data_IF_399032040465
#
_entry.id   IF_399032040465
#
_cell.length_a   1.000
_cell.length_b   1.000
_cell.length_c   1.000
_cell.angle_alpha   90.00
_cell.angle_beta   90.00
_cell.angle_gamma   90.00
#
_symmetry.space_group_name_H-M   'P 1'
#
loop_
_entity.id
_entity.type
_entity.pdbx_description
1 polymer ?
#
# COMPACT_ATOMS: atom_id res chain seq x y z
N UNK A 1 -31.39 -16.38 44.44
CA UNK A 1 -30.36 -15.49 44.93
C UNK A 1 -29.36 -15.41 44.44
N UNK A 2 -28.66 -16.64 45.12
CA UNK A 2 -27.23 -16.55 45.07
C UNK A 2 -26.48 -17.40 43.94
N UNK A 3 -27.39 -17.98 43.17
CA UNK A 3 -27.47 -18.52 41.84
C UNK A 3 -27.35 -17.57 40.88
N UNK A 4 -27.65 -16.66 40.43
CA UNK A 4 -27.95 -15.37 39.73
C UNK A 4 -26.78 -14.43 40.38
N UNK A 5 -26.23 -14.41 41.34
CA UNK A 5 -24.93 -13.91 41.72
C UNK A 5 -23.46 -14.67 41.58
N UNK A 6 -23.79 -16.15 40.99
CA UNK A 6 -22.47 -16.57 40.55
C UNK A 6 -22.39 -16.47 39.17
N UNK A 7 -23.55 -16.53 38.38
CA UNK A 7 -23.68 -16.30 36.97
C UNK A 7 -23.24 -14.76 36.53
N UNK A 8 -23.64 -13.77 36.98
CA UNK A 8 -23.52 -12.46 36.96
C UNK A 8 -21.41 -12.74 37.32
N UNK A 9 -21.04 -13.29 38.00
CA UNK A 9 -19.13 -13.18 38.52
C UNK A 9 -18.86 -13.90 37.45
N UNK A 10 -19.29 -15.09 36.83
CA UNK A 10 -18.68 -15.53 35.75
C UNK A 10 -18.87 -14.98 34.98
N UNK A 11 -19.42 -14.06 34.34
CA UNK A 11 -19.81 -13.76 32.80
C UNK A 11 -19.10 -12.48 33.17
N UNK A 12 -18.59 -11.71 34.45
CA UNK A 12 -17.31 -10.66 34.69
C UNK A 12 -15.80 -11.49 34.02
N UNK A 13 -15.56 -12.55 34.80
CA UNK A 13 -14.67 -13.18 34.48
C UNK A 13 -14.22 -13.31 33.25
N UNK A 14 -15.06 -13.80 32.48
CA UNK A 14 -14.67 -14.23 30.85
C UNK A 14 -14.77 -13.01 29.89
N UNK A 15 -14.59 -11.97 30.52
CA UNK A 15 -14.86 -10.77 29.65
C UNK A 15 -12.83 -11.13 29.24
N UNK A 16 -12.69 -11.83 28.21
CA UNK A 16 -11.34 -11.63 27.50
C UNK A 16 -10.94 -10.48 27.14
N UNK A 17 -10.31 -9.91 27.25
CA UNK A 17 -9.72 -8.06 26.41
C UNK A 17 -9.89 -8.80 24.93
N UNK A 18 -10.61 -8.37 24.51
CA UNK A 18 -10.74 -8.33 22.54
C UNK A 18 -9.80 -7.10 22.29
N UNK A 19 -8.14 -7.50 22.46
CA UNK A 19 -7.13 -6.99 21.80
C UNK A 19 -7.73 -6.28 20.45
N UNK A 20 -8.64 -5.58 20.10
CA UNK A 20 -8.97 -5.30 18.41
C UNK A 20 -7.55 -4.87 17.71
N UNK A 21 -6.76 -6.00 16.51
CA UNK A 21 -6.20 -5.80 15.88
C UNK A 21 -6.87 -4.20 15.43
N UNK A 22 -5.63 -3.48 15.13
CA UNK A 22 -6.26 -2.11 14.09
C UNK A 22 -5.52 -2.22 12.52
N UNK A 23 -5.35 -3.10 12.69
CA UNK A 23 -4.78 -3.31 11.11
C UNK A 23 -4.43 -4.84 10.18
N UNK A 24 -4.77 -5.36 9.44
CA UNK A 24 -3.93 -6.40 8.29
C UNK A 24 -2.95 -6.09 7.83
N UNK A 25 -2.01 -6.34 7.63
CA UNK A 25 -1.15 -7.77 8.54
C UNK A 25 -0.80 -7.00 10.09
N UNK A 26 -0.90 -7.69 11.06
CA UNK A 26 -0.94 -7.04 12.28
C UNK A 26 0.34 -7.58 12.72
N UNK A 27 1.08 -7.35 13.07
CA UNK A 27 2.43 -8.12 13.75
C UNK A 27 3.41 -8.82 13.05
N UNK A 28 2.94 -9.27 11.77
CA UNK A 28 3.77 -10.01 10.86
C UNK A 28 4.24 -8.45 9.62
N UNK A 29 5.67 -8.30 9.73
CA UNK A 29 6.16 -6.82 8.57
C UNK A 29 6.71 -7.49 7.98
N UNK A 30 6.63 -7.25 6.31
CA UNK A 30 8.00 -7.29 5.41
C UNK A 30 7.88 -6.35 4.68
N UNK A 31 8.57 -5.36 4.69
CA UNK A 31 8.72 -4.37 4.51
C UNK A 31 8.89 -4.24 2.80
N UNK A 32 10.03 -5.07 2.50
CA UNK A 32 10.65 -5.65 1.62
C UNK A 32 9.59 -5.79 0.66
N UNK A 33 8.51 -6.84 0.84
CA UNK A 33 8.33 -7.41 0.17
C UNK A 33 6.34 -6.63 0.02
N UNK A 34 6.13 -5.76 0.59
CA UNK A 34 5.01 -4.11 0.26
C UNK A 34 5.85 -3.56 -0.51
N UNK A 35 7.03 -3.41 -0.88
CA UNK A 35 7.87 -2.45 -1.96
C UNK A 35 7.50 -3.23 -3.23
N UNK A 36 7.77 -4.56 -3.49
CA UNK A 36 7.50 -5.41 -4.54
C UNK A 36 6.25 -5.89 -4.98
N UNK A 37 5.29 -5.76 -4.03
CA UNK A 37 3.98 -6.02 -3.92
C UNK A 37 3.47 -4.28 -4.90
N UNK A 38 4.13 -3.15 -4.54
CA UNK A 38 4.13 -1.74 -5.46
C UNK A 38 4.46 -1.81 -6.96
N UNK A 39 5.36 -2.51 -6.87
CA UNK A 39 6.34 -2.72 -8.19
C UNK A 39 5.05 -3.86 -8.88
N UNK A 40 5.15 -4.41 -8.56
CA UNK A 40 4.18 -5.47 -9.19
C UNK A 40 2.64 -5.08 -9.75
N UNK A 41 2.23 -4.62 -9.03
CA UNK A 41 0.93 -3.53 -9.45
C UNK A 41 1.39 -2.53 -10.59
N UNK A 42 2.11 -1.58 -10.10
CA UNK A 42 2.68 -0.78 -11.08
C UNK A 42 3.01 -1.60 -12.37
N UNK A 43 3.40 -2.58 -12.75
CA UNK A 43 3.92 -3.17 -13.85
C UNK A 43 2.22 -3.73 -14.50
N UNK A 44 1.19 -4.15 -13.53
CA UNK A 44 0.13 -4.61 -13.92
C UNK A 44 -0.73 -3.35 -14.65
N UNK A 45 -0.27 -2.23 -13.58
CA UNK A 45 -1.18 -0.89 -13.92
C UNK A 45 -0.52 -0.78 -15.92
N UNK A 46 0.84 -0.67 -15.83
CA UNK A 46 1.19 -0.35 -17.26
C UNK A 46 0.97 -1.35 -18.53
N UNK A 47 1.13 -2.79 -18.17
CA UNK A 47 0.26 -3.66 -19.36
C UNK A 47 -1.16 -3.10 -19.26
N UNK A 48 -1.98 -2.83 -18.15
CA UNK A 48 -3.27 -2.64 -18.76
C UNK A 48 -3.51 -1.39 -19.86
N UNK A 49 -2.60 0.03 -19.10
CA UNK A 49 -2.54 1.02 -20.08
C UNK A 49 -2.56 0.86 -21.61
N UNK A 50 -1.15 -0.30 -21.83
CA UNK A 50 -0.89 -0.49 -23.27
C UNK A 50 -1.44 -1.05 -23.58
N UNK A 51 -2.09 -2.39 -23.07
CA UNK A 51 -3.61 -2.89 -23.97
C UNK A 51 -4.76 -2.18 -24.12
N UNK A 52 -5.31 -1.39 -23.58
CA UNK A 52 -6.00 -0.81 -23.68
C UNK A 52 -6.00 0.03 -25.15
N UNK A 53 -4.46 1.01 -24.69
CA UNK A 53 -4.17 1.74 -25.91
C UNK A 53 -4.13 0.88 -27.00
N UNK A 54 -3.74 -0.08 -26.96
CA UNK A 54 -3.53 -0.74 -28.06
C UNK A 54 -5.19 -1.20 -28.94
N UNK A 55 -6.01 -1.42 -28.19
CA UNK A 55 -7.11 -2.20 -28.69
C UNK A 55 -8.44 -1.14 -28.43
N UNK A 56 -8.41 -0.28 -27.75
CA UNK A 56 -10.09 0.76 -27.65
C UNK A 56 -10.56 0.69 -29.02
N UNK A 57 -10.42 0.94 -29.85
CA UNK A 57 -10.69 1.45 -31.28
C UNK A 57 -11.14 -0.10 -32.02
N UNK A 58 -11.30 -1.46 -31.30
CA UNK A 58 -11.70 -2.71 -32.00
C UNK A 58 -12.68 -2.94 -30.85
N UNK A 59 -14.28 -2.98 -31.88
CA UNK A 59 -15.50 -3.45 -31.36
C UNK A 59 -15.34 -5.04 -30.54
N UNK A 60 -14.50 -6.20 -31.21
CA UNK A 60 -14.49 -6.91 -30.95
C UNK A 60 -13.34 -7.12 -29.85
N UNK A 61 -12.78 -6.37 -28.69
CA UNK A 61 -12.11 -6.27 -27.78
C UNK A 61 -12.52 -6.28 -26.82
N UNK A 62 -13.78 -4.99 -27.14
CA UNK A 62 -14.44 -4.05 -25.95
C UNK A 62 -14.99 -5.30 -24.60
N UNK A 63 -14.66 -6.06 -24.49
CA UNK A 63 -15.40 -6.80 -23.23
C UNK A 63 -13.72 -7.11 -22.67
N UNK A 64 -12.40 -7.17 -23.09
CA UNK A 64 -10.93 -7.12 -22.66
C UNK A 64 -10.69 -6.12 -22.19
N UNK A 65 -10.91 -4.89 -23.22
CA UNK A 65 -10.66 -3.20 -22.57
C UNK A 65 -11.01 -3.55 -21.21
N UNK A 66 -12.53 -3.35 -21.34
CA UNK A 66 -13.43 -3.25 -19.96
C UNK A 66 -12.53 -4.15 -18.91
N UNK A 67 -12.69 -5.24 -19.28
CA UNK A 67 -11.87 -5.91 -17.81
C UNK A 67 -10.46 -5.53 -17.46
N UNK A 68 -9.60 -5.17 -18.70
CA UNK A 68 -8.12 -4.35 -18.78
C UNK A 68 -8.36 -2.77 -17.91
N UNK A 69 -9.18 -2.10 -17.76
CA UNK A 69 -9.71 -1.21 -17.03
C UNK A 69 -9.61 -1.11 -15.66
N UNK A 70 -10.82 -2.23 -15.23
CA UNK A 70 -10.58 -2.80 -14.02
C UNK A 70 -9.76 -3.56 -13.32
N UNK A 71 -8.95 -4.17 -14.51
CA UNK A 71 -7.35 -4.61 -13.52
C UNK A 71 -6.72 -3.95 -13.34
N UNK A 72 -6.83 -2.25 -14.17
CA UNK A 72 -5.28 -1.06 -14.07
C UNK A 72 -5.91 -0.29 -12.72
N UNK A 73 -7.52 -0.33 -12.44
CA UNK A 73 -7.86 0.38 -11.09
C UNK A 73 -7.89 -0.23 -10.44
N UNK A 74 -7.95 -1.32 -10.07
CA UNK A 74 -7.69 -2.41 -8.75
C UNK A 74 -6.67 -2.57 -8.65
N UNK A 75 -5.76 -2.51 -9.24
CA UNK A 75 -4.31 -2.63 -8.54
C UNK A 75 -3.59 -0.95 -8.58
N UNK A 76 -4.07 -0.16 -8.93
CA UNK A 76 -4.00 1.46 -8.63
C UNK A 76 -4.43 1.47 -7.13
N UNK A 77 -5.74 0.71 -6.81
CA UNK A 77 -6.61 0.86 -5.54
C UNK A 77 -5.61 0.15 -4.57
N UNK A 78 -5.15 -0.96 -4.57
CA UNK A 78 -4.23 -1.85 -4.03
C UNK A 78 -2.68 -1.06 -3.64
N UNK A 79 -2.17 -0.61 -4.36
CA UNK A 79 -0.95 0.77 -3.85
C UNK A 79 -1.67 1.79 -3.10
N UNK A 80 -2.57 2.51 -3.25
CA UNK A 80 -3.45 3.02 -2.38
C UNK A 80 -3.64 2.56 -0.63
N UNK A 81 -4.07 1.19 -0.71
CA UNK A 81 -3.99 0.47 0.05
C UNK A 81 -2.76 0.32 1.06
N UNK A 82 -1.90 -0.54 0.81
CA UNK A 82 -0.96 -0.82 0.40
C UNK A 82 -0.16 0.45 1.74
N UNK A 83 -0.23 1.37 1.06
CA UNK A 83 0.68 2.76 1.27
C UNK A 83 -0.15 3.66 2.64
N UNK A 84 -1.67 3.14 2.86
CA UNK A 84 -2.41 4.27 3.83
C UNK A 84 -2.16 3.15 4.90
N UNK A 85 -2.59 1.78 4.41
CA UNK A 85 -2.96 1.00 5.27
C UNK A 85 -1.77 0.48 6.54
N UNK A 86 -0.64 0.06 5.61
CA UNK A 86 0.72 -0.40 6.08
C UNK A 86 1.61 0.32 6.20
N UNK A 87 1.98 1.27 5.50
CA UNK A 87 3.18 1.91 5.59
C UNK A 87 2.93 3.64 6.74
N UNK A 88 1.76 4.24 6.18
CA UNK A 88 1.39 5.48 6.67
C UNK A 88 0.98 5.44 8.15
N UNK A 89 0.02 4.21 8.09
CA UNK A 89 -0.52 3.84 9.68
C UNK A 89 0.13 3.07 10.52
N UNK A 90 0.94 2.15 9.91
CA UNK A 90 1.87 1.29 10.94
C UNK A 90 3.32 1.53 11.06
N UNK A 91 4.19 2.04 9.83
CA UNK A 91 5.69 2.26 10.02
C UNK A 91 5.93 3.26 9.80
N UNK A 92 5.55 4.44 9.09
CA UNK A 92 5.70 5.94 9.41
C UNK A 92 5.92 6.49 10.49
N UNK A 93 6.65 6.62 11.50
CA UNK A 93 6.43 7.22 12.63
C UNK A 93 7.51 8.29 13.15
N UNK A 94 6.82 9.63 13.65
CA UNK A 94 8.34 10.37 14.23
C UNK A 94 8.99 9.87 15.61
N UNK A 95 10.35 9.78 15.22
CA UNK A 95 10.96 9.24 16.03
C UNK A 95 11.26 9.71 17.36
N UNK A 96 11.96 11.04 17.20
CA UNK A 96 12.60 12.22 18.07
C UNK A 96 12.01 13.27 17.36
N UNK A 97 12.19 14.59 18.48
CA UNK A 97 11.96 15.73 18.40
C UNK A 97 13.31 16.73 17.76
N UNK A 98 14.33 15.55 17.15
CA UNK A 98 15.02 16.53 16.70
C UNK A 98 14.94 16.77 15.46
N UNK A 99 15.56 17.80 14.94
CA UNK A 99 15.60 18.57 13.41
C UNK A 99 15.53 17.69 12.44
N UNK A 100 16.50 16.66 12.06
CA UNK A 100 16.90 15.53 11.30
C UNK A 100 15.63 14.73 11.09
N UNK A 101 15.18 14.38 12.37
CA UNK A 101 14.33 13.01 12.48
C UNK A 101 12.88 13.74 11.90
N UNK A 102 12.81 15.11 12.46
CA UNK A 102 11.56 15.58 11.46
C UNK A 102 11.33 15.98 10.16
N UNK A 103 12.73 16.81 9.55
CA UNK A 103 13.09 16.50 8.29
C UNK A 103 12.75 15.09 7.25
N UNK A 104 13.13 13.76 7.80
CA UNK A 104 13.10 12.78 6.93
C UNK A 104 11.56 12.34 7.33
N UNK A 105 11.16 12.76 8.73
CA UNK A 105 9.54 12.35 8.64
C UNK A 105 8.66 12.52 7.72
N UNK A 106 9.12 14.10 7.45
CA UNK A 106 8.31 15.42 7.02
C UNK A 106 8.72 14.26 5.10
N UNK A 107 10.01 14.46 4.52
CA UNK A 107 9.97 13.68 3.61
C UNK A 107 9.76 12.66 3.31
N UNK A 108 9.27 11.24 4.14
CA UNK A 108 8.50 9.87 3.69
C UNK A 108 7.14 10.60 3.81
N UNK A 109 6.73 11.14 4.80
CA UNK A 109 5.00 11.60 4.40
C UNK A 109 4.71 12.40 2.97
N UNK A 110 5.85 13.10 2.49
CA UNK A 110 5.60 14.18 1.22
C UNK A 110 5.45 12.90 -0.16
N UNK A 111 6.57 11.92 0.14
CA UNK A 111 6.75 11.31 -1.04
C UNK A 111 5.73 10.09 -1.40
N UNK A 112 5.09 9.49 0.07
CA UNK A 112 4.03 8.47 -0.17
C UNK A 112 2.96 8.94 -0.43
N UNK A 113 2.72 10.59 -0.31
CA UNK A 113 1.49 10.51 -0.73
C UNK A 113 1.42 11.17 -2.22
N UNK A 114 2.72 11.57 -2.63
CA UNK A 114 3.17 11.57 -4.05
C UNK A 114 2.45 10.64 -4.75
N UNK A 115 2.84 9.39 -3.93
CA UNK A 115 2.68 7.84 -4.74
C UNK A 115 0.97 7.87 -4.76
N UNK A 116 0.77 8.05 -3.47
CA UNK A 116 -1.37 7.77 -3.64
C UNK A 116 -1.69 8.55 -4.57
N UNK A 117 -1.14 9.91 -4.93
CA UNK A 117 -2.03 10.80 -6.08
C UNK A 117 -1.45 10.24 -7.52
N UNK A 118 -0.38 9.84 -8.14
CA UNK A 118 0.18 9.09 -9.08
C UNK A 118 -0.86 7.36 -9.33
N UNK A 119 -0.89 7.04 -8.07
CA UNK A 119 -1.56 5.76 -8.11
C UNK A 119 -3.55 6.27 -8.84
N UNK A 120 -3.83 7.39 -8.06
CA UNK A 120 -5.14 8.03 -8.60
C UNK A 120 -5.09 8.29 -9.85
N UNK A 121 -3.66 9.25 -10.27
CA UNK A 121 -4.00 9.37 -11.68
C UNK A 121 -3.79 8.28 -12.63
N UNK A 122 -3.41 7.24 -12.16
CA UNK A 122 -3.40 6.02 -13.24
C UNK A 122 -4.47 5.70 -13.04
N UNK A 123 -5.49 5.62 -12.36
CA UNK A 123 -6.90 5.17 -12.70
C UNK A 123 -7.87 5.75 -13.71
N UNK A 124 -7.71 7.13 -13.75
CA UNK A 124 -7.93 8.32 -14.69
C UNK A 124 -7.35 8.85 -16.09
N UNK A 125 -6.23 8.00 -16.53
CA UNK A 125 -5.60 8.04 -17.62
C UNK A 125 -5.07 7.09 -18.53
N UNK A 126 -5.02 6.64 -19.27
CA UNK A 126 -3.66 5.53 -19.96
C UNK A 126 -2.52 6.31 -20.73
N UNK A 127 -1.98 7.59 -19.58
CA UNK A 127 -1.07 7.71 -20.16
C UNK A 127 0.52 6.99 -18.96
N UNK A 128 1.43 5.79 -19.63
CA UNK A 128 2.16 4.97 -19.10
C UNK A 128 3.24 6.19 -18.37
N UNK A 129 3.30 7.42 -18.69
CA UNK A 129 4.03 8.12 -17.90
C UNK A 129 3.92 8.57 -16.36
N UNK A 130 2.43 8.27 -15.84
CA UNK A 130 2.72 8.51 -14.62
C UNK A 130 2.82 7.08 -13.61
N UNK A 131 3.18 5.89 -14.46
CA UNK A 131 3.68 4.56 -14.22
C UNK A 131 5.15 4.86 -13.91
N UNK A 132 5.84 5.37 -14.72
CA UNK A 132 7.44 5.40 -14.55
C UNK A 132 7.07 6.92 -13.30
N UNK A 133 6.27 7.52 -13.35
CA UNK A 133 6.75 9.44 -12.04
C UNK A 133 6.49 7.90 -10.70
N UNK A 134 5.13 6.85 -11.04
CA UNK A 134 4.82 6.03 -9.77
C UNK A 134 6.14 5.18 -9.32
N UNK A 135 7.04 5.03 -10.00
CA UNK A 135 8.21 3.79 -9.52
C UNK A 135 9.38 4.68 -9.21
N UNK A 136 9.55 5.87 -10.04
CA UNK A 136 10.96 6.89 -9.66
C UNK A 136 10.44 7.63 -7.89
N UNK A 137 9.13 7.73 -7.67
CA UNK A 137 8.74 7.66 -6.30
C UNK A 137 8.55 7.06 -5.48
N UNK A 138 8.78 5.69 -5.72
CA UNK A 138 9.35 4.71 -4.86
C UNK A 138 10.36 4.53 -4.47
N UNK A 139 10.99 4.47 -5.92
CA UNK A 139 12.58 4.30 -5.30
C UNK A 139 13.24 5.63 -4.44
N UNK A 140 12.54 6.88 -4.36
CA UNK A 140 12.98 7.35 -4.33
C UNK A 140 12.20 7.64 -2.24
N UNK A 141 11.52 7.00 -2.14
CA UNK A 141 10.74 6.32 -0.39
C UNK A 141 11.72 5.16 -0.22
N UNK A 142 11.68 4.05 -0.96
CA UNK A 142 13.24 3.15 -0.94
C UNK A 142 14.77 3.53 -0.14
N UNK A 143 15.00 4.92 -0.53
CA UNK A 143 15.91 5.54 -0.28
C UNK A 143 15.97 6.37 1.20
N UNK A 144 14.69 6.93 1.45
CA UNK A 144 14.23 7.59 2.29
C UNK A 144 14.18 6.55 3.64
N UNK A 145 13.80 5.45 3.01
CA UNK A 145 13.17 4.12 4.85
C UNK A 145 13.96 3.56 4.72
N UNK A 146 14.66 2.66 3.86
CA UNK A 146 15.24 1.26 4.13
C UNK A 146 17.05 2.02 4.50
N UNK A 147 17.83 1.04 5.17
CA UNK A 147 19.06 0.93 5.52
C UNK A 147 20.07 0.49 4.86
N UNK A 148 21.34 0.14 4.76
CA UNK A 148 21.64 -0.75 3.03
C UNK A 148 21.52 -2.13 3.18
N UNK A 149 21.50 -2.74 4.64
CA UNK A 149 20.68 -3.99 5.18
C UNK A 149 19.14 -4.05 4.66
N UNK A 150 18.40 -3.31 4.54
CA UNK A 150 17.18 -3.06 3.83
C UNK A 150 16.94 -3.25 2.87
N UNK A 151 17.86 -2.24 2.02
CA UNK A 151 18.12 -2.81 0.77
C UNK A 151 18.88 -3.53 -0.23
N UNK A 152 19.63 -4.36 0.60
CA UNK A 152 19.54 -5.72 0.16
C UNK A 152 18.97 -6.85 0.06
N UNK A 153 17.82 -6.79 0.79
CA UNK A 153 17.01 -7.45 1.48
C UNK A 153 15.71 -7.44 0.40
N UNK A 154 15.94 -6.33 -0.25
CA UNK A 154 14.67 -6.16 -1.19
C UNK A 154 15.43 -6.47 -2.45
N UNK A 155 16.63 -6.45 -2.79
CA UNK A 155 17.49 -6.86 -3.81
C UNK A 155 17.47 -8.45 -3.87
N UNK A 156 17.17 -8.94 -3.02
CA UNK A 156 17.18 -10.71 -3.42
C UNK A 156 15.83 -10.78 -3.03
N UNK A 157 14.83 -10.21 -3.61
CA UNK A 157 13.46 -10.78 -3.25
C UNK A 157 12.57 -10.47 -5.32
N UNK A 158 13.97 -10.32 -5.74
CA UNK A 158 14.05 -11.03 -7.41
C UNK A 158 13.33 -11.90 -8.03
#
# INVERSE_FOLDING_TARGET
>A
MKFLSFLATAILIFSTQLYAHCQVPCGVYDDAMRIKMIEEHTFTILKSMNYIKSNQDDLLQQNQVTRWIITKDQHAQDIQNIISEYFLTQRIKLKDDSKDSKDLYHAQLAVLHSILQDAMKCKQTIDTSMTNSLLEKLNEFVNLYFDEHGKKHLGALN
#
